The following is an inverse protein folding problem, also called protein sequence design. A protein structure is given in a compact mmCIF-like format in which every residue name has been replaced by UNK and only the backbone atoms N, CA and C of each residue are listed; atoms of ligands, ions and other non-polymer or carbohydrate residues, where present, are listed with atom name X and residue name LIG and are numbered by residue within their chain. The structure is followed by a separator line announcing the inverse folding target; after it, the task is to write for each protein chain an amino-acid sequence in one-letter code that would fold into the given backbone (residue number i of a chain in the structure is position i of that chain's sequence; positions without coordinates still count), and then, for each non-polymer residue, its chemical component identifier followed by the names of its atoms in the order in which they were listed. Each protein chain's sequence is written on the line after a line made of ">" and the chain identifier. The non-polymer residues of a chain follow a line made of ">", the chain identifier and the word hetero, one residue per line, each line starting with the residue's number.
data_IF_900795677851
#
_entry.id   IF_900795677851
#
_cell.length_a   1.000
_cell.length_b   1.000
_cell.length_c   1.000
_cell.angle_alpha   90.00
_cell.angle_beta   90.00
_cell.angle_gamma   90.00
#
_symmetry.space_group_name_H-M   'P 1'
#
loop_
_entity.id
_entity.type
_entity.pdbx_description
1 polymer ?
#
# COMPACT_ATOMS: atom_id res chain seq x y z
N UNK A 1 -39.43 49.64 15.28
CA UNK A 1 -39.68 49.09 14.79
C UNK A 1 -38.29 48.93 12.96
N UNK A 2 -38.46 50.00 12.57
CA UNK A 2 -37.63 50.09 11.08
C UNK A 2 -36.20 49.85 11.16
N UNK A 3 -35.19 50.48 12.25
CA UNK A 3 -33.78 49.97 12.50
C UNK A 3 -33.64 48.73 13.05
N UNK A 4 -34.11 48.21 13.59
CA UNK A 4 -33.85 46.57 13.94
C UNK A 4 -34.25 46.19 12.24
N UNK A 5 -35.21 46.10 11.76
CA UNK A 5 -35.00 45.20 10.68
C UNK A 5 -33.51 45.81 9.84
N UNK A 6 -34.02 46.67 9.35
CA UNK A 6 -32.13 47.43 8.79
C UNK A 6 -30.82 46.77 9.17
N UNK A 7 -30.67 46.64 10.60
CA UNK A 7 -29.86 45.73 11.30
C UNK A 7 -29.69 44.02 11.07
N UNK A 8 -30.98 43.58 10.92
CA UNK A 8 -30.91 42.69 10.39
C UNK A 8 -30.33 42.11 8.81
N UNK A 9 -30.87 42.84 8.73
CA UNK A 9 -30.92 43.16 6.79
C UNK A 9 -28.83 42.76 6.65
N UNK A 10 -28.59 44.10 7.36
CA UNK A 10 -26.69 44.04 7.43
C UNK A 10 -25.81 43.05 7.69
N UNK A 11 -26.71 42.43 9.27
CA UNK A 11 -25.73 41.66 9.37
C UNK A 11 -26.07 40.35 8.31
N UNK A 12 -27.17 40.09 7.89
CA UNK A 12 -27.90 38.72 6.91
C UNK A 12 -26.73 39.37 5.81
N UNK A 13 -26.09 40.00 5.27
CA UNK A 13 -25.52 40.71 4.21
C UNK A 13 -23.89 40.76 4.32
N UNK A 14 -23.71 40.91 5.95
CA UNK A 14 -22.30 40.30 6.34
C UNK A 14 -22.08 38.88 6.40
N UNK A 15 -23.27 38.24 6.63
CA UNK A 15 -22.59 37.04 7.19
C UNK A 15 -23.00 36.37 5.13
N UNK A 16 -23.31 36.33 4.31
CA UNK A 16 -23.51 36.28 2.59
C UNK A 16 -21.96 36.48 2.46
N UNK A 17 -21.47 37.62 2.58
CA UNK A 17 -20.63 38.08 1.76
C UNK A 17 -19.50 37.30 2.59
N UNK A 18 -19.23 37.27 3.89
CA UNK A 18 -18.07 36.59 4.90
C UNK A 18 -18.17 34.94 3.80
N UNK A 19 -19.41 34.21 3.71
CA UNK A 19 -19.16 33.01 3.62
C UNK A 19 -19.07 32.85 1.88
N UNK A 20 -19.14 33.97 1.14
CA UNK A 20 -18.68 34.32 -0.22
C UNK A 20 -17.49 34.13 0.01
N UNK A 21 -16.92 34.97 0.66
CA UNK A 21 -15.38 35.28 0.36
C UNK A 21 -14.78 34.14 1.06
N UNK A 22 -14.83 33.46 2.36
CA UNK A 22 -14.71 32.13 2.82
C UNK A 22 -14.71 31.05 1.47
N UNK A 23 -15.98 31.00 0.79
CA UNK A 23 -15.89 29.98 -0.81
C UNK A 23 -15.35 30.32 -1.58
N UNK A 24 -14.96 31.56 -1.72
CA UNK A 24 -13.56 32.01 -2.44
C UNK A 24 -12.52 31.71 -2.29
N UNK A 25 -12.09 31.30 -0.94
CA UNK A 25 -10.59 31.35 -0.70
C UNK A 25 -9.94 29.90 -1.31
N UNK A 26 -8.92 30.04 -1.69
CA UNK A 26 -8.11 28.65 -3.24
C UNK A 26 -7.83 27.90 -1.71
N UNK A 27 -8.11 26.84 -2.42
CA UNK A 27 -7.85 25.66 -1.25
C UNK A 27 -6.39 24.58 -2.07
N UNK A 28 -5.28 24.20 -1.44
CA UNK A 28 -5.06 24.52 0.32
C UNK A 28 -4.56 25.63 0.74
N UNK A 29 -4.67 26.71 1.62
CA UNK A 29 -4.80 27.78 1.72
C UNK A 29 -2.74 28.07 2.02
N UNK A 30 -2.46 28.67 1.56
CA UNK A 30 -1.19 29.70 1.78
C UNK A 30 -0.80 29.70 3.16
N UNK A 31 0.39 28.86 3.55
CA UNK A 31 1.32 29.20 4.84
C UNK A 31 2.04 30.44 4.55
N UNK A 32 2.39 31.04 5.60
CA UNK A 32 3.35 31.69 6.04
C UNK A 32 4.61 31.19 6.62
N UNK A 33 5.78 30.76 6.31
CA UNK A 33 6.91 30.36 7.35
C UNK A 33 8.04 31.67 7.88
N UNK A 34 8.04 31.17 8.57
CA UNK A 34 9.53 32.08 9.31
C UNK A 34 10.97 31.41 8.31
N UNK A 35 11.58 32.39 8.65
CA UNK A 35 13.16 32.02 7.79
C UNK A 35 13.65 30.72 8.57
N UNK A 36 13.65 30.37 9.75
CA UNK A 36 14.16 29.02 9.92
C UNK A 36 13.23 27.96 9.97
N UNK A 37 11.24 27.98 9.27
CA UNK A 37 10.85 27.10 8.84
C UNK A 37 11.05 26.62 7.56
N UNK A 38 11.48 27.91 6.52
CA UNK A 38 11.85 27.47 5.53
C UNK A 38 12.98 26.81 5.28
N UNK A 39 14.36 27.31 6.31
CA UNK A 39 15.31 26.68 6.34
C UNK A 39 14.87 25.11 6.37
N UNK A 40 14.36 24.93 7.50
CA UNK A 40 14.39 23.37 7.99
C UNK A 40 13.04 22.54 6.81
N UNK A 41 12.47 23.18 6.42
CA UNK A 41 11.39 22.43 4.89
C UNK A 41 11.82 22.27 3.81
N UNK A 42 13.31 23.01 3.52
CA UNK A 42 14.48 22.81 2.50
C UNK A 42 15.12 21.84 2.55
N UNK A 43 15.55 21.76 3.53
CA UNK A 43 16.44 20.48 4.16
C UNK A 43 15.85 19.43 4.11
N UNK A 44 14.22 19.54 4.55
CA UNK A 44 13.64 18.00 4.50
C UNK A 44 13.17 17.77 2.71
N UNK A 45 13.28 18.91 2.39
CA UNK A 45 12.85 18.55 0.88
C UNK A 45 13.95 18.53 -0.11
N UNK A 46 15.55 18.28 0.06
CA UNK A 46 16.82 17.84 -0.53
C UNK A 46 17.01 17.06 -1.37
N UNK A 47 16.89 17.42 -2.58
CA UNK A 47 17.26 16.16 -3.61
C UNK A 47 15.80 15.14 -3.89
N UNK A 48 14.87 16.01 -4.55
CA UNK A 48 13.75 15.34 -4.23
C UNK A 48 13.76 14.08 -5.59
N UNK A 49 13.52 13.14 -5.39
CA UNK A 49 13.24 11.94 -6.43
C UNK A 49 12.54 11.01 -6.30
N UNK A 50 11.82 10.78 -7.79
CA UNK A 50 10.61 10.21 -7.87
C UNK A 50 10.03 8.91 -7.06
N UNK A 51 9.49 8.25 -6.70
CA UNK A 51 9.38 7.14 -6.08
C UNK A 51 7.94 6.23 -6.92
N UNK A 52 8.08 4.88 -7.19
CA UNK A 52 6.89 4.56 -8.24
C UNK A 52 5.88 3.55 -6.94
N UNK A 53 4.52 3.85 -6.91
CA UNK A 53 3.59 3.47 -5.90
C UNK A 53 2.27 3.01 -6.38
N UNK A 54 2.28 1.92 -6.65
CA UNK A 54 1.10 1.47 -7.68
C UNK A 54 1.62 2.09 -9.40
N UNK A 55 0.22 2.74 -9.33
CA UNK A 55 0.15 3.62 -11.14
C UNK A 55 0.60 4.76 -11.08
N UNK A 56 1.22 5.30 -9.33
CA UNK A 56 1.64 6.63 -9.25
C UNK A 56 2.84 7.19 -8.85
N UNK A 57 3.20 8.20 -9.27
CA UNK A 57 4.21 8.75 -8.55
C UNK A 57 4.49 9.74 -7.98
N UNK A 58 5.24 9.70 -6.50
CA UNK A 58 5.90 10.86 -5.68
C UNK A 58 6.59 11.19 -5.78
N UNK A 59 7.29 12.53 -5.87
CA UNK A 59 8.57 12.43 -5.42
C UNK A 59 9.16 12.54 -3.83
N UNK A 60 9.60 12.22 -3.38
CA UNK A 60 10.45 11.85 -1.62
C UNK A 60 11.99 12.48 -1.74
N UNK A 61 12.13 12.95 -1.32
CA UNK A 61 13.44 13.37 -0.70
C UNK A 61 14.42 12.09 -0.45
N UNK A 62 15.89 12.52 -0.66
CA UNK A 62 16.63 11.09 -0.64
C UNK A 62 16.78 10.78 0.53
N UNK A 63 16.39 11.90 1.77
CA UNK A 63 16.70 11.04 2.63
C UNK A 63 15.87 10.08 3.66
N UNK A 64 15.07 9.44 2.96
CA UNK A 64 13.81 8.43 3.55
C UNK A 64 15.04 6.98 3.15
N UNK A 65 14.41 6.28 4.21
CA UNK A 65 14.83 4.91 4.46
C UNK A 65 14.06 4.07 3.60
N UNK A 66 14.90 2.82 3.18
CA UNK A 66 14.34 1.54 2.54
C UNK A 66 12.98 1.40 2.56
N UNK A 67 11.69 1.73 2.07
CA UNK A 67 10.83 1.28 2.44
C UNK A 67 10.05 -0.18 3.19
N UNK A 68 9.17 -0.67 4.09
CA UNK A 68 9.02 -1.50 4.48
C UNK A 68 7.62 -1.58 4.69
N UNK A 69 6.56 -2.74 3.94
CA UNK A 69 5.46 -2.97 4.01
C UNK A 69 4.90 -4.25 3.29
N UNK A 70 3.97 -4.11 2.91
CA UNK A 70 3.21 -5.66 2.37
C UNK A 70 2.80 -4.98 1.09
N UNK A 71 2.70 -6.44 0.46
CA UNK A 71 2.09 -6.62 -1.25
C UNK A 71 1.26 -7.87 -1.31
N UNK A 72 0.34 -7.75 -1.93
CA UNK A 72 -0.97 -8.77 -1.61
C UNK A 72 -1.56 -8.48 -3.19
N UNK A 73 -1.40 -9.60 -3.93
CA UNK A 73 -1.77 -10.28 -5.20
C UNK A 73 -3.02 -11.29 -4.81
N UNK A 74 -4.24 -10.99 -5.06
CA UNK A 74 -4.93 -12.08 -4.97
C UNK A 74 -5.27 -12.45 -3.74
N UNK A 75 -5.25 -11.54 -2.02
CA UNK A 75 -4.76 -11.33 -1.04
C UNK A 75 -3.64 -12.34 -0.69
N UNK A 76 -2.87 -12.68 -1.32
CA UNK A 76 -1.84 -13.56 -1.69
C UNK A 76 -0.24 -12.76 -1.22
N UNK A 77 0.64 -12.96 -0.30
CA UNK A 77 1.47 -12.24 -0.06
C UNK A 77 2.68 -12.16 -0.90
N UNK A 78 3.36 -11.33 -1.40
CA UNK A 78 4.05 -10.76 -2.10
C UNK A 78 5.36 -10.81 -1.19
N UNK A 79 6.27 -11.82 -0.84
CA UNK A 79 7.60 -11.10 -0.10
C UNK A 79 8.69 -10.74 -0.96
N UNK A 80 9.31 -9.87 -0.50
CA UNK A 80 10.66 -9.44 -1.41
C UNK A 80 11.72 -8.78 -0.26
N UNK A 81 13.73 -9.59 -1.37
CA UNK A 81 14.29 -9.12 -0.40
C UNK A 81 15.23 -9.14 -1.29
N UNK A 82 16.66 -7.59 -1.29
CA UNK A 82 17.21 -7.78 -2.21
C UNK A 82 18.17 -8.73 -1.73
N UNK A 83 18.76 -9.45 -2.34
CA UNK A 83 19.93 -10.90 -2.11
C UNK A 83 21.00 -10.81 -3.64
N UNK A 84 21.90 -11.04 -3.33
CA UNK A 84 22.80 -11.62 -4.32
C UNK A 84 22.31 -13.35 -5.01
N UNK A 85 22.84 -13.71 -6.15
CA UNK A 85 22.04 -15.16 -6.50
C UNK A 85 22.49 -16.12 -5.90
N UNK A 86 24.38 -15.99 -5.91
CA UNK A 86 24.35 -17.56 -5.09
C UNK A 86 23.99 -17.79 -3.50
N UNK A 87 23.50 -16.49 -2.84
CA UNK A 87 22.93 -16.31 -1.72
C UNK A 87 21.07 -17.32 -1.75
N UNK A 88 20.26 -16.71 -2.88
CA UNK A 88 19.58 -17.07 -3.47
C UNK A 88 19.55 -18.41 -3.71
N UNK A 89 20.85 -18.98 -4.27
CA UNK A 89 20.74 -20.37 -4.90
C UNK A 89 20.92 -21.57 -3.62
N UNK A 90 21.83 -21.27 -2.99
CA UNK A 90 22.02 -21.60 -1.76
C UNK A 90 20.25 -21.44 -0.54
N UNK A 91 19.73 -20.65 -0.24
CA UNK A 91 18.40 -20.59 0.40
C UNK A 91 17.68 -21.53 -0.51
N UNK A 92 17.15 -21.68 -1.35
CA UNK A 92 16.75 -22.31 -2.31
C UNK A 92 17.22 -23.80 -1.97
N UNK A 93 17.78 -23.86 -1.77
CA UNK A 93 19.13 -25.43 -1.63
C UNK A 93 19.15 -25.77 0.07
N UNK A 94 18.82 -25.21 0.52
CA UNK A 94 19.19 -25.36 1.99
C UNK A 94 17.46 -25.38 2.24
N UNK A 95 16.65 -24.83 2.08
CA UNK A 95 15.13 -24.69 1.94
C UNK A 95 14.12 -26.31 1.76
N UNK A 96 14.79 -26.53 0.50
CA UNK A 96 14.47 -28.00 -0.35
C UNK A 96 14.54 -29.00 1.02
N UNK A 97 16.14 -29.28 1.42
CA UNK A 97 16.71 -29.43 2.60
C UNK A 97 15.95 -29.81 3.83
N UNK A 98 15.48 -28.63 4.21
CA UNK A 98 14.74 -28.93 5.65
C UNK A 98 13.21 -29.14 4.83
N UNK A 99 12.96 -28.67 4.29
CA UNK A 99 11.12 -29.43 3.89
C UNK A 99 10.94 -30.85 3.72
N UNK A 100 11.94 -31.76 2.92
CA UNK A 100 12.50 -32.66 2.97
C UNK A 100 12.64 -33.62 4.16
N UNK A 101 13.52 -32.85 5.34
CA UNK A 101 13.34 -33.05 6.84
C UNK A 101 12.15 -33.45 7.71
N UNK A 102 11.16 -32.24 7.18
CA UNK A 102 10.03 -32.04 8.00
C UNK A 102 8.78 -33.44 7.98
N UNK A 103 8.56 -33.94 8.87
CA UNK A 103 7.93 -35.44 9.27
C UNK A 103 6.02 -34.79 9.47
N UNK A 104 5.22 -35.02 9.18
CA UNK A 104 3.48 -34.90 9.16
C UNK A 104 3.68 -35.85 10.36
N UNK A 105 2.32 -34.73 11.39
CA UNK A 105 2.14 -35.77 12.51
C UNK A 105 1.75 -37.05 12.39
N UNK A 106 1.08 -36.92 11.43
CA UNK A 106 0.31 -38.52 11.26
C UNK A 106 1.18 -39.12 9.99
N UNK A 107 1.45 -40.53 10.27
CA UNK A 107 2.43 -40.92 9.14
C UNK A 107 2.23 -40.97 7.70
N UNK A 108 1.08 -41.42 7.22
CA UNK A 108 0.15 -41.33 6.32
C UNK A 108 -0.06 -40.21 5.36
N UNK A 109 0.19 -39.13 6.09
CA UNK A 109 0.36 -38.05 5.43
C UNK A 109 1.58 -37.57 4.82
N UNK A 110 2.78 -38.62 4.88
CA UNK A 110 4.26 -38.44 4.45
C UNK A 110 4.31 -38.94 3.09
N UNK A 111 5.28 -37.89 2.21
CA UNK A 111 6.17 -37.25 2.54
C UNK A 111 5.19 -35.87 2.95
N UNK A 112 6.35 -34.77 3.56
CA UNK A 112 5.80 -33.65 3.87
C UNK A 112 6.05 -32.63 2.55
N UNK A 113 6.87 -32.35 1.56
CA UNK A 113 7.70 -31.95 0.22
C UNK A 113 6.84 -33.10 -0.53
N UNK A 114 6.03 -32.83 -1.39
CA UNK A 114 5.43 -33.64 -2.33
C UNK A 114 5.99 -33.55 -4.16
N UNK A 115 6.16 -32.29 -4.37
CA UNK A 115 6.92 -32.32 -5.52
C UNK A 115 7.34 -30.80 -5.40
N UNK A 116 8.68 -31.01 -6.60
CA UNK A 116 9.41 -29.30 -6.86
C UNK A 116 9.44 -29.33 -8.21
N UNK A 117 8.30 -28.10 -8.70
CA UNK A 117 8.37 -27.80 -10.04
C UNK A 117 9.31 -26.36 -10.32
N UNK A 118 9.99 -26.77 -11.05
CA UNK A 118 10.85 -25.33 -12.17
C UNK A 118 9.79 -24.56 -12.65
N UNK A 119 10.75 -23.07 -12.63
CA UNK A 119 9.59 -22.26 -13.12
C UNK A 119 10.11 -22.38 -14.72
N UNK A 120 9.07 -21.47 -15.42
CA UNK A 120 8.88 -21.94 -17.14
C UNK A 120 10.59 -20.86 -17.72
N UNK A 121 10.87 -21.29 -19.11
CA UNK A 121 11.27 -20.24 -19.39
C UNK A 121 13.01 -20.05 -19.14
N UNK A 122 13.33 -20.64 -18.49
CA UNK A 122 14.44 -20.36 -17.90
C UNK A 122 14.86 -19.54 -16.41
N UNK A 123 13.70 -19.05 -16.38
CA UNK A 123 13.48 -18.40 -14.78
C UNK A 123 14.07 -18.86 -13.77
N UNK A 124 14.97 -17.54 -12.92
CA UNK A 124 15.93 -18.45 -11.64
C UNK A 124 14.74 -18.50 -10.74
N UNK A 125 14.63 -19.49 -10.42
CA UNK A 125 13.28 -20.06 -9.09
C UNK A 125 12.69 -21.28 -9.23
N UNK A 126 12.06 -21.79 -8.37
CA UNK A 126 11.43 -23.10 -8.06
C UNK A 126 10.12 -22.90 -7.30
N UNK A 127 8.97 -23.79 -7.54
CA UNK A 127 7.84 -24.19 -6.55
C UNK A 127 8.16 -25.33 -6.07
N UNK A 128 7.85 -24.99 -4.60
CA UNK A 128 8.08 -26.42 -3.69
C UNK A 128 6.49 -26.53 -3.26
N UNK A 129 5.59 -27.64 -3.74
CA UNK A 129 4.56 -28.24 -3.05
C UNK A 129 4.48 -28.95 -1.77
N UNK A 130 3.97 -28.56 -0.61
CA UNK A 130 4.29 -29.60 0.68
C UNK A 130 2.70 -29.56 1.00
N UNK A 131 2.36 -30.29 2.62
CA UNK A 131 1.34 -30.45 2.97
C UNK A 131 1.03 -28.97 3.64
N UNK A 132 -0.20 -28.46 3.73
CA UNK A 132 -0.29 -27.39 4.09
C UNK A 132 0.31 -26.69 5.53
N UNK A 133 -0.10 -27.48 6.57
CA UNK A 133 0.83 -27.60 7.61
C UNK A 133 1.14 -29.05 7.97
N UNK A 134 2.11 -29.54 9.57
CA UNK A 134 2.54 -30.38 9.70
C UNK A 134 1.41 -31.32 10.49
N UNK A 135 0.01 -30.66 10.59
CA UNK A 135 -1.01 -32.01 11.58
C UNK A 135 -2.25 -31.75 10.16
N UNK A 136 -2.09 -31.39 8.77
CA UNK A 136 -2.82 -31.17 7.90
C UNK A 136 -2.95 -32.60 7.13
N UNK A 137 -4.19 -33.05 6.79
CA UNK A 137 -4.23 -33.97 5.68
C UNK A 137 -3.41 -33.82 4.54
N UNK A 138 -2.85 -34.47 4.00
CA UNK A 138 -2.02 -34.38 2.58
C UNK A 138 -2.66 -33.94 1.36
N UNK A 139 -4.30 -33.90 1.65
CA UNK A 139 -4.59 -33.63 0.25
C UNK A 139 -4.37 -31.92 0.39
N UNK A 140 -4.33 -31.25 1.88
CA UNK A 140 -4.34 -30.22 1.84
C UNK A 140 -2.78 -29.43 1.38
N UNK A 141 -2.42 -28.62 0.61
CA UNK A 141 -0.97 -28.59 0.25
C UNK A 141 -0.77 -27.03 0.19
N UNK A 142 -0.05 -26.33 -0.01
CA UNK A 142 0.50 -25.10 -0.35
C UNK A 142 1.60 -24.91 -1.07
N UNK A 143 1.69 -24.33 -2.20
CA UNK A 143 2.83 -23.68 -3.64
C UNK A 143 3.54 -23.04 -3.13
N UNK A 144 4.50 -23.34 -2.45
CA UNK A 144 5.77 -21.80 -1.92
C UNK A 144 6.48 -21.72 -3.23
N UNK A 145 6.33 -20.41 -3.70
CA UNK A 145 7.07 -20.20 -5.02
C UNK A 145 7.65 -19.13 -4.03
N UNK A 146 9.15 -19.34 -4.98
CA UNK A 146 10.39 -18.19 -5.26
C UNK A 146 11.12 -18.07 -6.27
N UNK A 147 10.80 -16.90 -6.70
CA UNK A 147 11.83 -16.36 -7.78
C UNK A 147 12.86 -15.50 -7.60
N UNK A 148 13.71 -15.40 -8.62
CA UNK A 148 15.23 -14.26 -8.68
C UNK A 148 14.91 -13.62 -9.77
N UNK A 149 15.31 -12.21 -9.52
CA UNK A 149 15.24 -11.70 -10.84
C UNK A 149 15.55 -10.15 -10.37
N UNK A 150 16.17 -9.51 -11.21
CA UNK A 150 17.29 -8.08 -11.25
C UNK A 150 18.11 -7.98 -9.55
N UNK A 151 18.53 -8.70 -8.83
CA UNK A 151 19.09 -8.76 -7.73
C UNK A 151 17.79 -8.84 -6.60
N UNK A 152 16.44 -9.77 -6.74
CA UNK A 152 15.37 -9.52 -5.78
C UNK A 152 14.90 -10.70 -5.93
N UNK A 153 14.54 -11.14 -4.91
CA UNK A 153 14.20 -12.39 -4.47
C UNK A 153 12.75 -12.06 -3.78
N UNK A 154 11.92 -13.20 -4.65
CA UNK A 154 10.40 -12.77 -4.22
C UNK A 154 10.04 -14.43 -3.86
N UNK A 155 9.29 -14.51 -2.88
CA UNK A 155 8.28 -15.48 -2.00
C UNK A 155 7.07 -14.61 -1.98
N UNK A 156 6.44 -16.04 -2.38
CA UNK A 156 4.45 -15.98 -2.03
C UNK A 156 4.00 -17.88 -2.21
N UNK A 157 3.11 -17.92 -1.22
CA UNK A 157 2.46 -18.71 -1.16
C UNK A 157 1.21 -19.11 -1.20
N UNK A 158 0.33 -20.11 -1.95
CA UNK A 158 -0.89 -20.19 -2.65
C UNK A 158 -1.54 -21.50 -1.68
N UNK A 159 -2.43 -21.79 -1.27
CA UNK A 159 -3.31 -22.61 -1.28
C UNK A 159 -3.75 -23.62 -2.54
N UNK A 160 -3.78 -25.37 -2.49
CA UNK A 160 -4.22 -25.96 -3.27
C UNK A 160 -4.66 -27.35 -2.67
N UNK A 161 -5.33 -27.91 -3.51
CA UNK A 161 -5.96 -29.61 -3.06
C UNK A 161 -5.50 -30.64 -3.72
N UNK A 162 -4.80 -31.44 -3.39
CA UNK A 162 -4.93 -32.59 -4.04
C UNK A 162 -5.26 -34.07 -3.08
N UNK A 163 -6.98 -34.65 -3.28
CA UNK A 163 -7.25 -35.26 -2.74
C UNK A 163 -7.41 -36.86 -3.61
N UNK A 164 -6.20 -37.03 -4.82
CA UNK A 164 -6.13 -37.90 -5.59
C UNK A 164 -6.59 -39.60 -5.00
N UNK A 165 -5.66 -39.45 -3.83
CA UNK A 165 -5.43 -40.13 -2.72
C UNK A 165 -7.11 -41.35 -2.55
N UNK A 166 -7.22 -42.71 -2.43
CA UNK A 166 -8.19 -43.81 -2.35
C UNK A 166 -8.65 -43.19 -0.80
N UNK A 167 -7.69 -42.86 -0.33
CA UNK A 167 -8.67 -42.44 1.31
C UNK A 167 -9.72 -41.46 1.47
N UNK A 168 -9.42 -40.85 0.36
CA UNK A 168 -10.33 -39.59 0.30
C UNK A 168 -12.03 -39.56 -0.69
N UNK A 169 -11.70 -40.79 -0.80
CA UNK A 169 -13.18 -41.35 -2.09
C UNK A 169 -14.49 -40.34 -1.74
N UNK A 170 -15.04 -41.25 0.28
CA UNK A 170 -16.06 -41.00 0.17
C UNK A 170 -15.58 -39.05 0.64
N UNK A 171 -15.01 -38.69 1.07
CA UNK A 171 -14.28 -36.98 0.71
C UNK A 171 -15.36 -36.33 -0.30
N UNK A 172 -14.49 -36.78 -1.71
CA UNK A 172 -14.78 -36.16 -3.30
C UNK A 172 -16.36 -36.24 -3.08
N UNK A 173 -17.03 -37.73 -2.92
CA UNK A 173 -18.27 -37.68 -3.05
C UNK A 173 -19.51 -36.66 -2.02
N UNK A 174 -19.01 -36.47 -0.56
CA UNK A 174 -19.34 -35.51 0.68
C UNK A 174 -19.44 -34.59 0.22
N UNK A 175 -18.10 -33.76 -0.12
CA UNK A 175 -17.52 -32.34 -0.74
C UNK A 175 -16.91 -32.05 -1.74
N UNK A 176 -17.15 -32.25 -3.06
CA UNK A 176 -16.40 -31.87 -4.42
C UNK A 176 -15.75 -30.80 -4.34
N UNK A 177 -16.69 -29.49 -3.96
CA UNK A 177 -16.39 -28.17 -4.00
C UNK A 177 -14.72 -27.90 -3.18
N UNK A 178 -14.69 -29.24 -1.93
CA UNK A 178 -13.71 -28.89 -1.35
C UNK A 178 -12.41 -29.92 -1.44
N UNK A 179 -12.74 -31.09 -2.28
CA UNK A 179 -12.08 -32.37 -2.29
C UNK A 179 -12.04 -32.53 -4.16
N UNK A 180 -11.50 -31.50 -4.84
CA UNK A 180 -11.33 -31.40 -5.74
C UNK A 180 -9.72 -30.84 -6.16
N UNK A 181 -9.32 -31.75 -7.02
CA UNK A 181 -7.66 -31.50 -7.65
C UNK A 181 -7.64 -30.54 -8.08
N UNK A 182 -6.59 -29.30 -7.53
CA UNK A 182 -6.78 -28.24 -7.99
C UNK A 182 -5.62 -27.57 -8.47
N UNK A 183 -4.50 -28.47 -8.34
CA UNK A 183 -2.84 -28.35 -8.59
C UNK A 183 -2.35 -27.42 -9.50
N UNK A 184 -2.92 -27.96 -10.68
CA UNK A 184 -2.54 -27.97 -12.48
C UNK A 184 -2.96 -26.36 -12.47
N UNK A 185 -4.46 -25.94 -11.72
CA UNK A 185 -5.01 -24.50 -11.73
C UNK A 185 -4.22 -23.52 -10.82
N UNK A 186 -3.95 -24.01 -10.02
CA UNK A 186 -2.60 -23.17 -8.83
C UNK A 186 -1.44 -23.08 -9.39
N UNK A 187 -0.58 -24.19 -9.90
CA UNK A 187 0.49 -23.67 -10.80
C UNK A 187 0.10 -22.99 -11.82
N UNK A 188 -0.48 -23.32 -12.77
CA UNK A 188 -1.02 -22.07 -13.73
C UNK A 188 -1.31 -20.53 -13.37
N UNK A 189 -2.03 -20.52 -12.41
CA UNK A 189 -2.17 -18.72 -11.87
C UNK A 189 -1.26 -18.41 -11.16
N UNK A 190 0.12 -19.64 -10.33
CA UNK A 190 1.21 -19.13 -9.79
C UNK A 190 2.62 -18.69 -10.95
N UNK A 191 2.47 -19.29 -12.05
CA UNK A 191 3.00 -19.19 -13.12
C UNK A 191 3.07 -17.85 -13.84
N UNK A 192 1.64 -17.79 -13.83
CA UNK A 192 1.13 -16.44 -14.40
C UNK A 192 1.38 -14.93 -13.82
N UNK A 193 1.57 -15.12 -12.76
CA UNK A 193 2.31 -13.96 -11.58
C UNK A 193 3.19 -14.09 -11.69
N UNK A 194 4.35 -14.94 -11.72
CA UNK A 194 5.44 -14.87 -11.14
C UNK A 194 6.79 -14.39 -13.00
N UNK A 195 5.47 -14.75 -13.79
CA UNK A 195 6.53 -14.49 -15.62
C UNK A 195 6.14 -12.81 -15.59
N UNK A 196 5.10 -12.28 -14.63
CA UNK A 196 5.20 -10.78 -14.54
C UNK A 196 5.89 -10.27 -13.78
N UNK A 197 6.86 -10.72 -13.17
CA UNK A 197 7.24 -10.23 -11.38
C UNK A 197 8.85 -10.16 -11.81
N UNK A 198 9.27 -8.78 -11.53
CA UNK A 198 10.21 -8.41 -12.20
C UNK A 198 10.94 -7.34 -10.85
N UNK A 199 12.28 -7.92 -10.48
CA UNK A 199 13.07 -6.83 -9.48
C UNK A 199 13.43 -5.49 -10.28
N UNK A 200 13.31 -4.61 -8.94
CA UNK A 200 13.58 -3.45 -9.91
C UNK A 200 14.45 -2.38 -9.03
N UNK A 201 14.91 -0.98 -8.48
CA UNK A 201 15.56 -0.42 -8.03
C UNK A 201 14.89 0.23 -7.28
N UNK A 202 14.72 1.26 -6.39
CA UNK A 202 13.40 2.22 -5.63
C UNK A 202 13.31 2.94 -6.52
N UNK A 203 14.42 3.47 -7.22
CA UNK A 203 14.40 5.20 -8.08
C UNK A 203 13.84 4.68 -9.42
N UNK A 204 14.19 3.24 -9.68
CA UNK A 204 13.58 3.16 -11.64
C UNK A 204 11.69 2.95 -11.18
N UNK A 205 11.92 3.29 -12.54
CA UNK A 205 10.71 4.21 -13.02
C UNK A 205 10.13 2.88 -14.18
N UNK A 206 9.58 1.98 -14.11
CA UNK A 206 9.42 1.36 -14.98
C UNK A 206 8.34 2.24 -16.15
N UNK A 207 8.41 2.00 -17.56
CA UNK A 207 7.62 2.66 -18.28
C UNK A 207 6.59 1.75 -19.15
N UNK A 208 6.85 0.60 -18.81
CA UNK A 208 5.36 -0.43 -19.31
C UNK A 208 4.02 -0.47 -18.10
N UNK A 209 3.56 -1.05 -18.79
CA UNK A 209 1.90 -1.47 -18.11
C UNK A 209 2.34 -2.15 -17.23
N UNK A 210 1.62 -1.54 -16.10
CA UNK A 210 1.87 -2.57 -14.59
C UNK A 210 1.97 -1.80 -13.18
N UNK A 211 2.06 -2.33 -12.10
CA UNK A 211 2.32 -1.82 -10.88
C UNK A 211 3.69 -1.55 -10.22
N UNK A 212 3.94 -1.04 -9.63
CA UNK A 212 5.33 -0.91 -8.12
C UNK A 212 4.73 -1.00 -7.15
N UNK A 213 5.84 -2.17 -6.31
CA UNK A 213 5.83 -1.75 -5.32
C UNK A 213 7.59 -2.07 -4.36
N UNK A 214 7.85 -1.64 -3.37
CA UNK A 214 9.02 -1.75 -2.83
C UNK A 214 10.25 -3.32 -3.32
N UNK A 215 10.88 -2.67 -3.99
CA UNK A 215 11.87 -3.78 -4.99
C UNK A 215 11.10 -4.54 -6.05
N UNK A 216 10.05 -4.54 -6.26
CA UNK A 216 9.36 -5.14 -7.38
C UNK A 216 8.48 -4.31 -8.34
N UNK A 217 8.14 -4.75 -9.17
CA UNK A 217 7.02 -4.52 -10.57
C UNK A 217 6.44 -5.99 -11.50
N UNK A 218 5.21 -5.42 -11.05
CA UNK A 218 4.37 -6.60 -11.56
C UNK A 218 4.38 -6.19 -13.19
N UNK A 219 4.29 -5.96 -14.39
CA UNK A 219 4.03 -6.07 -15.80
C UNK A 219 2.98 -6.39 -16.15
N UNK A 220 2.01 -5.97 -17.07
CA UNK A 220 0.65 -6.30 -17.66
C UNK A 220 -0.44 -5.02 -17.44
N UNK A 221 -1.09 -5.78 -18.24
CA UNK A 221 -2.71 -4.36 -18.15
C UNK A 221 -3.30 -4.93 -16.26
N UNK A 222 -3.73 -3.45 -15.86
CA UNK A 222 -4.40 -3.53 -14.47
C UNK A 222 -5.88 -4.75 -14.53
N UNK A 223 -6.05 -5.74 -13.35
CA UNK A 223 -6.92 -6.27 -13.69
C UNK A 223 -7.15 -7.60 -14.48
N UNK A 224 -6.17 -7.81 -14.86
CA UNK A 224 -6.03 -9.14 -15.66
C UNK A 224 -6.96 -9.94 -15.22
N UNK A 225 -8.25 -11.12 -14.95
CA UNK A 225 -8.49 -11.66 -14.60
C UNK A 225 -8.60 -11.58 -12.89
N UNK A 226 -9.44 -9.78 -13.46
CA UNK A 226 -10.15 -9.48 -11.79
C UNK A 226 -8.88 -9.91 -10.43
N UNK A 227 -7.52 -9.67 -11.25
CA UNK A 227 -6.99 -9.41 -9.60
C UNK A 227 -6.78 -8.93 -8.92
N UNK A 228 -6.95 -8.92 -7.62
CA UNK A 228 -6.70 -8.03 -6.04
C UNK A 228 -5.24 -7.36 -6.14
N UNK A 229 -4.73 -6.44 -6.34
CA UNK A 229 -3.76 -5.43 -5.89
C UNK A 229 -4.15 -5.02 -4.62
N UNK A 230 -3.28 -5.02 -3.53
CA UNK A 230 -3.53 -4.24 -2.50
C UNK A 230 -2.07 -4.20 -2.11
N UNK A 231 -0.98 -2.97 -1.95
CA UNK A 231 0.38 -2.68 -1.73
C UNK A 231 0.03 -1.50 -0.40
N UNK A 232 0.65 -1.70 0.83
CA UNK A 232 0.77 -0.56 1.70
C UNK A 232 1.93 -0.25 2.14
N UNK A 233 2.78 0.08 2.16
CA UNK A 233 4.26 0.88 2.60
C UNK A 233 4.42 2.08 2.88
N UNK A 234 5.66 2.22 4.35
CA UNK A 234 6.30 3.30 4.57
C UNK A 234 7.79 3.83 4.65
N UNK A 235 8.08 5.01 4.36
CA UNK A 235 9.09 5.73 4.37
C UNK A 235 9.23 6.22 5.77
N UNK A 236 10.76 6.26 6.45
CA UNK A 236 10.78 7.09 7.43
C UNK A 236 11.91 7.82 7.12
N UNK A 237 11.68 9.22 7.92
CA UNK A 237 12.54 10.49 7.33
C UNK A 237 13.72 10.17 8.32
N UNK A 238 15.14 10.36 7.60
CA UNK A 238 16.67 9.71 8.18
C UNK A 238 17.24 10.93 9.06
N UNK A 239 16.28 12.11 8.55
CA UNK A 239 16.84 13.34 9.43
C UNK A 239 15.73 13.57 10.23
N UNK A 240 14.67 13.39 10.25
CA UNK A 240 13.81 13.35 11.43
C UNK A 240 13.32 12.11 11.65
N UNK A 241 13.33 11.00 12.08
CA UNK A 241 12.80 9.73 12.53
C UNK A 241 11.37 9.97 13.40
N UNK A 242 10.97 11.22 13.98
CA UNK A 242 9.68 11.41 14.19
C UNK A 242 8.77 11.42 12.86
N UNK A 243 8.97 11.52 11.34
CA UNK A 243 8.61 11.62 10.47
C UNK A 243 8.58 10.46 9.72
N UNK A 244 7.07 9.70 9.59
CA UNK A 244 7.04 8.93 8.53
C UNK A 244 6.19 9.18 7.76
N UNK A 245 6.22 8.55 6.33
CA UNK A 245 4.88 8.56 5.17
C UNK A 245 4.51 7.18 5.12
N UNK A 246 3.78 6.93 5.16
CA UNK A 246 3.08 6.01 4.32
C UNK A 246 1.90 6.23 3.25
N UNK A 247 2.23 5.13 2.36
CA UNK A 247 1.35 5.12 0.99
C UNK A 247 0.81 3.67 0.78
N UNK A 248 -0.53 3.90 0.36
CA UNK A 248 -1.61 2.73 0.24
C UNK A 248 -1.87 2.54 -1.46
N UNK A 249 -2.18 1.32 -1.98
CA UNK A 249 -2.96 1.66 -3.50
C UNK A 249 -3.44 0.48 -3.32
N UNK A 250 -5.12 0.33 -3.70
CA UNK A 250 -6.18 -0.91 -3.66
C UNK A 250 -6.73 -0.53 -5.39
N UNK A 251 -6.96 -1.61 -5.72
CA UNK A 251 -7.54 -1.63 -7.61
C UNK A 251 -9.15 -2.36 -7.06
N UNK A 252 -9.58 -2.53 -5.91
CA UNK A 252 -10.90 -3.38 -5.87
C UNK A 252 -11.65 -2.52 -4.52
N UNK A 253 -10.88 -1.41 -3.68
CA UNK A 253 -11.44 -1.04 -2.84
C UNK A 253 -12.44 0.23 -3.51
N UNK A 254 -13.61 0.44 -3.13
CA UNK A 254 -14.83 1.71 -3.84
C UNK A 254 -15.51 1.67 -2.60
N UNK A 255 -15.49 2.67 -2.09
CA UNK A 255 -15.83 3.23 -0.60
C UNK A 255 -17.20 4.09 -1.62
N UNK A 256 -18.50 3.71 -1.17
CA UNK A 256 -19.79 4.45 -1.03
C UNK A 256 -19.96 6.15 -0.97
N UNK A 257 -18.78 6.24 -0.30
CA UNK A 257 -18.71 7.93 0.34
C UNK A 257 -17.60 8.13 0.46
N UNK A 258 -17.14 9.38 0.02
CA UNK A 258 -15.86 10.08 0.33
C UNK A 258 -15.48 10.09 1.76
N UNK A 259 -14.24 10.34 1.88
CA UNK A 259 -13.98 10.99 3.15
C UNK A 259 -14.32 12.58 3.34
N UNK A 260 -14.20 13.23 2.93
CA UNK A 260 -15.34 14.52 3.09
C UNK A 260 -16.67 14.32 3.35
N UNK A 261 -17.40 13.75 2.65
CA UNK A 261 -18.82 13.38 2.60
C UNK A 261 -19.00 12.65 4.13
N UNK A 262 -18.21 11.61 4.76
CA UNK A 262 -18.23 10.89 5.98
C UNK A 262 -17.76 11.83 7.03
N UNK A 263 -17.42 13.19 6.66
CA UNK A 263 -16.76 14.27 7.59
C UNK A 263 -17.67 14.60 8.59
N UNK A 264 -18.91 14.37 8.65
CA UNK A 264 -19.11 14.70 10.32
C UNK A 264 -19.34 13.45 10.82
N UNK A 265 -19.36 12.21 10.55
CA UNK A 265 -19.08 10.55 11.53
C UNK A 265 -17.39 10.64 11.85
N UNK A 266 -16.21 11.62 10.39
CA UNK A 266 -15.19 11.20 11.21
C UNK A 266 -14.55 12.35 12.26
N UNK A 267 -15.76 13.62 12.37
CA UNK A 267 -15.27 14.87 12.96
C UNK A 267 -15.35 14.03 14.75
N UNK A 268 -16.58 13.37 14.27
CA UNK A 268 -17.04 13.14 15.82
C UNK A 268 -16.28 11.88 16.56
N UNK A 269 -15.45 11.34 15.74
CA UNK A 269 -14.52 10.13 16.28
C UNK A 269 -13.40 10.87 16.24
N UNK A 270 -12.77 11.61 15.71
CA UNK A 270 -11.28 12.97 16.58
C UNK A 270 -11.55 13.24 17.90
N UNK A 271 -12.66 13.91 17.96
CA UNK A 271 -13.04 14.59 19.26
C UNK A 271 -12.89 13.49 20.29
N UNK A 272 -13.56 12.23 20.38
CA UNK A 272 -13.49 11.72 21.23
C UNK A 272 -11.88 10.93 21.12
N UNK A 273 -10.73 11.20 20.66
CA UNK A 273 -9.51 11.16 20.69
C UNK A 273 -8.56 12.34 20.82
N UNK A 274 -9.03 13.25 21.16
CA UNK A 274 -8.60 14.48 21.83
C UNK A 274 -8.13 14.93 20.39
N UNK A 275 -8.38 14.62 19.22
CA UNK A 275 -7.62 14.59 18.18
C UNK A 275 -8.35 16.37 16.98
N UNK A 276 -7.49 17.12 16.99
CA UNK A 276 -8.26 18.40 16.30
C UNK A 276 -7.72 18.48 14.60
N UNK A 277 -9.01 18.84 13.92
CA UNK A 277 -8.76 19.06 12.59
C UNK A 277 -8.07 20.38 11.97
N UNK A 278 -6.60 20.55 11.56
CA UNK A 278 -6.26 21.56 10.98
C UNK A 278 -6.61 22.11 9.64
N UNK A 279 -6.70 21.50 8.66
CA UNK A 279 -7.72 22.02 7.61
C UNK A 279 -8.35 20.26 6.75
N UNK A 280 -8.73 20.59 6.12
CA UNK A 280 -9.71 19.53 5.07
C UNK A 280 -10.47 20.38 3.98
N UNK A 281 -10.13 19.28 2.95
CA UNK A 281 -10.66 20.10 1.36
C UNK A 281 -10.62 19.11 0.02
N UNK A 282 -11.05 19.73 -0.97
CA UNK A 282 -10.45 18.66 -2.10
C UNK A 282 -9.59 19.66 -3.31
N UNK A 283 -8.76 18.52 -3.73
CA UNK A 283 -7.32 19.28 -4.05
C UNK A 283 -7.31 18.68 -5.75
N UNK A 284 -7.19 19.63 -6.60
CA UNK A 284 -6.95 19.28 -8.08
C UNK A 284 -5.67 19.49 -8.15
N UNK A 285 -5.03 17.85 -8.38
CA UNK A 285 -3.28 17.70 -8.39
C UNK A 285 -2.80 17.06 -9.80
N UNK A 286 -2.19 17.40 -10.23
CA UNK A 286 -2.39 16.90 -11.80
C UNK A 286 -2.97 16.31 -12.47
N UNK A 287 -4.29 16.87 -12.61
CA UNK A 287 -5.49 16.34 -12.88
C UNK A 287 -6.17 14.73 -12.00
N UNK A 288 -5.70 15.03 -10.77
CA UNK A 288 -6.49 14.00 -10.03
C UNK A 288 -7.16 14.87 -9.24
N UNK A 289 -8.03 14.19 -9.07
CA UNK A 289 -9.45 14.82 -7.80
C UNK A 289 -8.92 14.17 -6.42
N UNK A 290 -8.17 14.77 -5.25
CA UNK A 290 -7.60 14.28 -4.39
C UNK A 290 -8.66 14.98 -3.11
N UNK A 291 -9.03 14.40 -2.24
CA UNK A 291 -9.25 15.33 -1.09
C UNK A 291 -8.55 14.70 0.13
N UNK A 292 -8.50 16.10 1.04
CA UNK A 292 -7.33 15.88 1.80
C UNK A 292 -8.05 15.91 3.67
N UNK A 293 -7.24 15.67 4.49
CA UNK A 293 -7.47 15.96 5.65
C UNK A 293 -6.11 15.61 6.39
N UNK A 294 -6.34 17.32 7.38
CA UNK A 294 -5.04 17.17 8.26
C UNK A 294 -5.48 17.37 9.85
N UNK A 295 -4.63 16.71 10.75
CA UNK A 295 -4.90 16.67 11.79
C UNK A 295 -4.13 16.37 12.90
N UNK A 296 -4.36 16.78 13.81
CA UNK A 296 -3.42 16.59 15.19
C UNK A 296 -3.70 16.43 16.67
N UNK A 297 -3.64 15.57 16.81
CA UNK A 297 -3.60 14.74 18.48
C UNK A 297 -2.62 15.36 19.47
N UNK A 298 -3.59 16.11 20.30
CA UNK A 298 -3.53 16.86 21.70
C UNK A 298 -3.08 15.79 22.68
N UNK A 299 -2.86 14.64 22.69
CA UNK A 299 -3.39 13.62 23.64
C UNK A 299 -2.03 13.47 24.46
N UNK A 300 -1.60 12.31 25.41
CA UNK A 300 -0.49 12.26 26.38
C UNK A 300 0.37 11.66 25.01
N UNK A 301 1.85 11.35 25.05
CA UNK A 301 2.80 10.76 23.87
C UNK A 301 2.64 10.02 22.92
N UNK A 302 1.35 8.74 22.89
CA UNK A 302 1.40 8.39 21.71
C UNK A 302 0.11 8.43 21.42
N UNK A 303 -0.60 9.27 21.11
CA UNK A 303 -1.41 10.30 20.69
C UNK A 303 -1.11 11.62 20.28
N UNK A 304 -0.14 12.29 20.72
CA UNK A 304 0.23 13.29 20.27
C UNK A 304 1.15 13.10 18.93
N UNK A 305 0.76 14.25 18.15
CA UNK A 305 1.36 14.52 16.63
C UNK A 305 0.16 14.63 15.31
N UNK A 306 1.10 14.58 14.50
CA UNK A 306 -0.16 15.21 13.11
C UNK A 306 -0.12 13.83 12.46
N UNK A 307 -1.09 13.76 11.83
CA UNK A 307 -1.99 12.80 10.75
C UNK A 307 -2.68 13.75 9.93
N UNK A 308 -1.93 13.28 8.61
CA UNK A 308 -2.40 13.80 7.20
C UNK A 308 -2.90 12.87 6.36
N UNK A 309 -4.06 12.78 5.78
CA UNK A 309 -4.33 12.25 5.20
C UNK A 309 -4.04 12.63 3.90
N UNK A 310 -4.37 12.33 2.25
CA UNK A 310 -5.15 12.29 1.15
C UNK A 310 -5.09 11.27 0.34
N UNK A 311 -6.84 10.88 0.06
CA UNK A 311 -7.19 10.04 -0.94
C UNK A 311 -7.45 10.58 -2.31
N UNK A 312 -7.02 10.26 -3.14
CA UNK A 312 -7.19 9.81 -4.81
C UNK A 312 -8.43 8.62 -4.85
N UNK A 313 -9.30 9.06 -5.97
CA UNK A 313 -10.16 7.91 -6.41
C UNK A 313 -10.83 6.83 -5.87
N UNK A 314 -11.10 7.36 -4.09
CA UNK A 314 -11.57 6.69 -3.36
C UNK A 314 -12.98 6.25 -3.58
N UNK A 315 -14.38 6.83 -4.19
CA UNK A 315 -14.91 6.43 -4.88
C UNK A 315 -15.03 5.64 -6.04
N UNK A 316 -14.35 5.28 -6.80
CA UNK A 316 -13.99 5.20 -8.18
C UNK A 316 -12.85 3.90 -8.41
N UNK A 317 -12.47 3.79 -7.41
CA UNK A 317 -11.68 2.55 -7.18
C UNK A 317 -11.68 1.70 -8.02
N UNK A 318 -10.57 1.35 -9.37
CA UNK A 318 -10.82 0.31 -10.11
C UNK A 318 -9.52 0.15 -10.89
N UNK A 319 -9.40 -0.98 -11.47
CA UNK A 319 -7.95 -1.69 -11.80
C UNK A 319 -7.16 -0.66 -12.72
N UNK A 320 -8.26 0.36 -13.37
CA UNK A 320 -8.07 1.66 -14.65
C UNK A 320 -7.38 2.87 -13.68
N UNK A 321 -8.37 2.86 -12.29
CA UNK A 321 -8.19 4.17 -11.41
C UNK A 321 -7.87 3.78 -9.80
N UNK A 322 -6.73 3.18 -9.80
CA UNK A 322 -6.81 2.46 -8.50
C UNK A 322 -7.01 3.70 -7.09
N UNK A 323 -8.03 3.04 -6.12
CA UNK A 323 -7.47 3.97 -4.70
C UNK A 323 -5.60 4.26 -4.50
N UNK A 324 -5.40 5.58 -4.08
CA UNK A 324 -4.55 5.51 -3.41
C UNK A 324 -4.38 6.66 -2.83
N UNK A 325 -3.35 6.26 -1.61
CA UNK A 325 -3.27 7.21 -0.14
C UNK A 325 -2.38 7.17 -0.13
N UNK A 326 -2.15 8.44 0.48
CA UNK A 326 -0.78 8.93 1.22
C UNK A 326 -1.44 9.42 2.45
N UNK A 327 -0.51 9.20 3.38
CA UNK A 327 -0.32 9.04 5.31
C UNK A 327 0.96 10.00 5.74
N UNK A 328 0.62 11.08 5.65
CA UNK A 328 2.12 11.52 6.77
C UNK A 328 1.27 11.26 8.22
N UNK A 329 2.21 10.80 8.71
CA UNK A 329 2.77 10.76 9.89
C UNK A 329 3.97 11.46 10.83
N UNK A 330 3.53 12.28 11.80
CA UNK A 330 4.57 13.14 12.92
C UNK A 330 4.37 13.27 13.65
N UNK A 331 5.08 12.85 14.91
CA UNK A 331 5.16 12.79 16.22
C UNK A 331 5.76 11.81 17.38
N UNK A 332 6.06 11.63 18.56
CA UNK A 332 5.13 12.55 19.21
C UNK A 332 5.91 14.09 19.40
N UNK A 333 4.65 15.12 19.69
CA UNK A 333 4.89 16.21 20.17
C UNK A 333 5.18 16.55 21.38
N UNK A 334 6.34 17.62 22.01
CA UNK A 334 6.74 18.57 21.15
C UNK A 334 7.56 18.03 20.22
N UNK A 335 7.90 18.79 18.92
CA UNK A 335 9.17 18.25 18.44
C UNK A 335 9.93 19.59 17.86
N UNK A 336 10.85 20.29 19.00
CA UNK A 336 11.55 21.17 18.86
C UNK A 336 12.43 21.64 16.66
N UNK A 337 11.98 20.11 17.06
CA UNK A 337 13.12 20.56 14.86
C UNK A 337 12.18 20.57 13.71
N UNK A 338 11.03 20.30 14.09
CA UNK A 338 9.54 20.50 13.08
C UNK A 338 8.56 21.00 13.67
N UNK A 339 8.32 22.07 13.09
CA UNK A 339 7.04 23.22 13.56
C UNK A 339 5.65 22.54 12.88
N UNK A 340 4.66 22.71 13.18
CA UNK A 340 3.15 22.35 12.55
C UNK A 340 3.47 23.16 11.01
N UNK A 341 3.74 24.29 10.70
CA UNK A 341 3.66 24.91 10.07
C UNK A 341 4.61 24.49 8.87
N UNK A 342 5.42 24.31 9.56
CA UNK A 342 6.72 23.27 8.86
C UNK A 342 6.29 22.12 8.17
N UNK A 343 5.77 21.14 9.06
CA UNK A 343 5.27 19.53 8.55
C UNK A 343 3.88 20.47 7.58
N UNK A 344 2.87 21.25 7.40
CA UNK A 344 2.07 21.27 6.67
C UNK A 344 2.42 22.14 5.67
N UNK A 345 3.62 22.10 5.33
CA UNK A 345 4.45 22.90 4.06
C UNK A 345 5.20 21.82 3.70
N UNK A 346 5.75 20.96 4.49
CA UNK A 346 6.28 19.66 3.44
C UNK A 346 4.98 18.93 3.20
N UNK A 347 3.91 18.66 3.70
CA UNK A 347 3.44 17.70 3.13
C UNK A 347 2.43 18.72 1.53
N UNK A 348 1.85 19.84 1.61
CA UNK A 348 1.86 20.70 0.56
C UNK A 348 2.35 20.26 -0.24
N UNK A 349 4.01 20.33 -0.35
CA UNK A 349 5.34 20.20 -1.18
C UNK A 349 5.03 18.83 -1.91
N UNK A 350 5.36 17.71 -0.96
CA UNK A 350 5.27 16.44 -1.21
C UNK A 350 3.68 15.61 -2.42
N UNK A 351 2.98 16.19 -1.75
CA UNK A 351 1.90 15.68 -2.23
C UNK A 351 1.83 16.91 -3.77
N UNK A 352 1.94 18.16 -4.49
CA UNK A 352 1.60 18.24 -5.46
C UNK A 352 2.31 17.58 -6.70
N UNK A 353 3.12 17.32 -6.25
CA UNK A 353 4.16 16.35 -6.88
C UNK A 353 3.50 14.78 -7.44
N UNK A 354 2.05 14.32 -6.77
CA UNK A 354 1.33 13.45 -6.90
C UNK A 354 0.95 13.57 -8.46
N UNK A 355 1.34 11.87 -9.10
CA UNK A 355 1.05 11.69 -10.59
C UNK A 355 0.89 10.78 -10.64
N UNK A 356 -0.05 10.06 -11.79
CA UNK A 356 0.05 8.92 -12.75
C UNK A 356 1.27 8.89 -13.36
N UNK A 357 1.81 7.27 -13.67
CA UNK A 357 2.93 7.39 -13.62
C UNK A 357 2.67 7.24 -15.14
N UNK A 358 3.62 7.94 -16.25
CA UNK A 358 3.79 7.76 -17.39
C UNK A 358 3.61 6.25 -18.24
N UNK A 359 2.65 5.70 -18.90
CA UNK A 359 2.72 4.12 -19.35
C UNK A 359 2.24 3.57 -18.31
N UNK A 360 1.66 3.80 -17.06
CA UNK A 360 0.87 2.97 -16.22
C UNK A 360 -0.22 2.52 -16.26
N UNK A 361 -1.68 2.50 -17.40
CA UNK A 361 -2.64 2.15 -17.58
C UNK A 361 -2.54 1.95 -19.05
#
# INVERSE_FOLDING_TARGET
>A
MRNKKKMVLVSLAIVVVFSLWQWLKPYPPQITLTEQEHNVVDNLLANPTPRCIGRYLVDLPEDFNTPIGTVYINKKEIESHRIYLPAFEQRIRLREEDLRKIKPLHTEDTPFLKNVYPLPNGMKGIIFETNSSRGSPDAFRNLEAHIYTNGVAFKTIIETVNPDGERYEKNRKKMPELYHNDVAIKLAELNKLLTRLHGRQENEIPTEKGFCFPNGFISGVSGVNDEMEDVRFSYRSKINPLLYIEFSTDNYLHEETSMLERSSTISSGLLNIQTTTLMKGRREINKLAAEEWLVVGNGEDSRSGHTFVLNVNEKIGSPQTPMFSIELNHGPLPDETLSQDAVVAFWQKITETLRVRPGAI
#
